data_IF_433558395650
#
_entry.id   IF_433558395650
#
_cell.length_a   1.000
_cell.length_b   1.000
_cell.length_c   1.000
_cell.angle_alpha   90.00
_cell.angle_beta   90.00
_cell.angle_gamma   90.00
#
_symmetry.space_group_name_H-M   'P 1'
#
loop_
_entity.id
_entity.type
_entity.pdbx_description
1 polymer ?
#
# COMPACT_ATOMS: atom_id res chain seq x y z
N UNK A 1 1.77 17.37 -52.42
CA UNK A 1 3.07 16.30 -51.46
C UNK A 1 1.74 15.65 -51.05
N UNK A 2 1.52 14.73 -50.98
CA UNK A 2 1.00 14.08 -50.09
C UNK A 2 2.38 13.11 -49.34
N UNK A 3 1.79 13.14 -48.03
CA UNK A 3 2.99 12.54 -46.89
C UNK A 3 2.23 11.64 -46.21
N UNK A 4 2.19 10.02 -46.40
CA UNK A 4 1.85 9.20 -45.82
C UNK A 4 2.30 9.48 -44.10
N UNK A 5 1.63 8.99 -43.39
CA UNK A 5 1.73 8.80 -41.76
C UNK A 5 1.35 7.31 -41.76
N UNK A 6 2.31 6.80 -41.33
CA UNK A 6 2.41 4.88 -41.36
C UNK A 6 1.50 4.53 -39.85
N UNK A 7 1.00 3.95 -40.28
CA UNK A 7 0.95 3.35 -38.95
C UNK A 7 1.90 1.99 -37.82
N UNK A 8 2.20 3.54 -37.12
CA UNK A 8 2.99 2.79 -36.07
C UNK A 8 2.40 2.12 -34.95
N UNK A 9 1.94 0.85 -34.00
CA UNK A 9 1.36 0.66 -33.43
C UNK A 9 2.03 0.56 -31.74
N UNK A 10 1.89 1.87 -31.30
CA UNK A 10 2.63 2.16 -30.35
C UNK A 10 2.00 1.32 -28.64
N UNK A 11 2.80 0.08 -28.54
CA UNK A 11 2.56 -0.36 -27.17
C UNK A 11 2.85 0.64 -26.25
N UNK A 12 1.85 1.68 -25.68
CA UNK A 12 2.13 2.53 -24.02
C UNK A 12 2.34 1.43 -23.06
N UNK A 13 3.52 1.96 -22.70
CA UNK A 13 3.84 1.04 -21.29
C UNK A 13 3.05 1.57 -20.01
N UNK A 14 2.33 0.89 -19.16
CA UNK A 14 1.39 1.00 -18.11
C UNK A 14 2.15 1.62 -17.05
N UNK A 15 1.10 3.16 -16.81
CA UNK A 15 2.08 4.43 -15.97
C UNK A 15 1.42 3.91 -14.82
N UNK A 16 2.80 3.23 -13.81
CA UNK A 16 2.33 2.66 -12.45
C UNK A 16 3.68 3.18 -11.55
N UNK A 17 3.01 4.57 -10.68
CA UNK A 17 4.27 4.70 -10.15
C UNK A 17 5.16 3.64 -9.31
N UNK A 18 4.91 2.72 -8.87
CA UNK A 18 5.20 1.99 -8.18
C UNK A 18 6.82 1.23 -9.18
N UNK A 19 7.83 1.18 -8.14
CA UNK A 19 9.03 0.87 -8.30
C UNK A 19 9.09 0.59 -9.64
N UNK A 20 9.61 1.12 -11.16
CA UNK A 20 9.86 0.48 -12.48
C UNK A 20 11.74 0.43 -12.35
N UNK A 21 11.83 -0.95 -11.61
CA UNK A 21 12.95 -1.74 -11.91
C UNK A 21 13.09 -1.71 -13.62
N UNK A 22 13.33 -1.06 -14.00
CA UNK A 22 13.40 -0.84 -15.51
C UNK A 22 14.29 -1.98 -15.72
N UNK A 23 14.07 -2.88 -17.06
CA UNK A 23 14.27 -4.02 -17.42
C UNK A 23 16.60 -3.72 -18.10
N UNK A 24 16.59 -2.54 -17.93
CA UNK A 24 18.21 -2.18 -18.63
C UNK A 24 19.06 -1.85 -17.07
N UNK A 25 18.15 -2.56 -15.70
CA UNK A 25 19.17 -1.76 -14.48
C UNK A 25 19.58 -3.16 -13.88
N UNK A 26 18.99 -4.18 -14.28
CA UNK A 26 20.05 -5.48 -13.56
C UNK A 26 21.15 -5.86 -13.67
N UNK A 27 22.15 -4.18 -13.69
CA UNK A 27 23.54 -5.18 -12.89
C UNK A 27 23.64 -5.54 -11.73
N UNK A 28 23.92 -6.92 -11.94
CA UNK A 28 24.06 -8.05 -11.20
C UNK A 28 25.55 -7.56 -10.44
N UNK A 29 25.21 -7.52 -8.64
CA UNK A 29 26.42 -8.08 -8.13
C UNK A 29 26.79 -9.26 -7.47
N UNK A 30 27.93 -9.33 -7.77
CA UNK A 30 28.75 -11.19 -7.63
C UNK A 30 28.34 -10.64 -5.73
N UNK A 31 28.11 -11.76 -5.13
CA UNK A 31 28.37 -12.09 -3.88
C UNK A 31 29.41 -11.88 -3.12
N UNK A 32 29.55 -10.79 -2.28
CA UNK A 32 30.42 -9.38 -1.57
C UNK A 32 30.12 -9.80 -0.32
N UNK A 33 30.49 -10.85 0.55
CA UNK A 33 31.15 -10.47 2.05
C UNK A 33 31.32 -8.81 2.16
N UNK A 34 30.66 -8.27 2.52
CA UNK A 34 30.86 -6.85 2.91
C UNK A 34 30.47 -6.71 4.13
N UNK A 35 31.63 -6.85 5.37
CA UNK A 35 31.16 -6.58 6.32
C UNK A 35 30.51 -5.42 6.77
N UNK A 36 29.39 -5.13 7.27
CA UNK A 36 28.44 -3.62 6.67
C UNK A 36 28.86 -2.92 7.97
N UNK A 37 29.91 -2.14 8.25
CA UNK A 37 30.51 -1.13 9.42
C UNK A 37 29.01 -0.09 9.54
N UNK A 38 28.28 -0.34 11.03
CA UNK A 38 27.22 0.73 10.83
C UNK A 38 27.26 1.90 10.28
N UNK A 39 26.24 1.95 9.18
CA UNK A 39 26.17 3.20 8.30
C UNK A 39 25.62 4.60 9.56
N UNK A 40 26.40 5.18 10.18
CA UNK A 40 25.96 6.01 11.11
C UNK A 40 25.90 6.94 10.00
N UNK A 41 24.69 7.67 9.77
CA UNK A 41 23.56 8.35 9.18
C UNK A 41 23.86 9.71 10.28
N UNK A 42 24.67 10.76 9.53
CA UNK A 42 24.89 11.82 10.07
C UNK A 42 24.06 12.48 10.45
N UNK A 43 24.00 13.21 12.10
CA UNK A 43 22.71 13.83 12.85
C UNK A 43 22.29 15.21 12.45
N UNK A 44 23.31 15.87 11.36
CA UNK A 44 23.65 16.87 11.12
C UNK A 44 23.27 17.03 9.23
N UNK A 45 22.84 17.79 8.40
CA UNK A 45 23.24 18.06 7.56
C UNK A 45 24.38 18.18 6.70
N UNK A 46 25.01 17.92 5.42
CA UNK A 46 26.50 18.48 5.20
C UNK A 46 26.13 20.06 4.69
N UNK A 47 27.12 20.69 4.67
CA UNK A 47 27.42 22.53 4.40
C UNK A 47 26.47 22.32 3.04
N UNK A 48 26.37 21.49 2.00
CA UNK A 48 25.69 21.86 0.53
C UNK A 48 24.69 22.05 0.81
N UNK A 49 24.41 20.59 1.88
CA UNK A 49 22.85 20.22 2.30
C UNK A 49 22.31 21.38 2.95
N UNK A 50 22.68 22.04 3.93
CA UNK A 50 22.20 23.16 4.35
C UNK A 50 21.69 24.37 3.85
N UNK A 51 23.20 24.75 3.18
CA UNK A 51 22.68 25.82 2.15
C UNK A 51 21.91 25.79 0.85
N UNK A 52 21.88 24.58 0.59
CA UNK A 52 20.48 24.74 -0.70
C UNK A 52 19.46 24.75 -0.10
N UNK A 53 18.64 24.17 1.10
CA UNK A 53 17.86 24.06 1.74
C UNK A 53 17.56 25.67 2.03
N UNK A 54 18.91 26.43 2.75
CA UNK A 54 18.68 27.87 3.03
C UNK A 54 17.85 28.94 1.71
N UNK A 55 18.79 28.64 0.24
CA UNK A 55 18.54 28.61 -0.52
C UNK A 55 17.11 28.76 -0.88
N UNK A 56 16.23 27.58 -1.24
CA UNK A 56 15.68 26.82 -1.48
C UNK A 56 14.51 27.44 -0.69
N UNK A 57 14.24 27.45 1.17
CA UNK A 57 13.44 28.38 1.75
C UNK A 57 13.04 29.89 1.33
N UNK A 58 14.35 30.58 1.16
CA UNK A 58 14.57 31.91 0.82
C UNK A 58 14.01 32.27 -0.74
N UNK A 59 13.91 31.21 -1.42
CA UNK A 59 13.67 31.33 -3.07
C UNK A 59 11.90 31.40 -3.11
N UNK A 60 11.46 30.28 -2.29
CA UNK A 60 9.99 29.58 -2.29
C UNK A 60 9.23 30.33 -1.56
N UNK A 61 9.60 30.39 -0.19
CA UNK A 61 8.67 30.77 0.99
C UNK A 61 8.79 32.66 0.65
N UNK A 62 7.73 33.11 1.68
CA UNK A 62 7.33 34.58 1.88
C UNK A 62 8.02 35.09 3.05
N UNK A 63 7.87 36.48 3.46
CA UNK A 63 7.79 37.33 4.41
C UNK A 63 9.20 36.83 5.02
N UNK A 64 9.04 36.37 6.65
CA UNK A 64 10.87 36.09 7.44
C UNK A 64 11.28 35.47 6.40
N UNK A 65 11.66 34.66 6.22
CA UNK A 65 12.29 34.06 4.70
C UNK A 65 13.13 34.58 4.10
N UNK A 66 12.13 35.68 3.34
CA UNK A 66 13.11 36.31 2.85
C UNK A 66 14.20 37.03 3.14
N UNK A 67 14.22 37.57 4.41
CA UNK A 67 15.24 38.16 5.21
C UNK A 67 16.23 37.70 6.14
N UNK A 68 15.48 36.39 6.96
CA UNK A 68 16.56 36.05 7.52
C UNK A 68 18.24 35.52 7.34
N UNK A 69 18.87 35.57 7.94
CA UNK A 69 20.29 36.13 7.54
C UNK A 69 20.72 34.28 7.76
N UNK A 70 21.31 33.73 6.77
CA UNK A 70 22.30 32.29 6.49
C UNK A 70 22.54 31.82 8.10
N UNK A 71 23.57 32.32 9.13
CA UNK A 71 23.33 31.80 10.16
C UNK A 71 22.53 31.34 10.89
N UNK A 72 21.33 32.36 10.52
CA UNK A 72 19.94 31.75 11.78
C UNK A 72 19.34 31.02 11.49
N UNK A 73 19.39 30.13 10.14
CA UNK A 73 18.89 29.25 9.77
C UNK A 73 18.92 27.86 9.93
N UNK A 74 17.91 27.55 10.69
CA UNK A 74 17.76 25.96 11.49
C UNK A 74 17.14 25.27 10.78
N UNK A 75 17.94 24.01 10.68
CA UNK A 75 17.65 22.79 9.75
C UNK A 75 17.92 21.21 10.70
N UNK A 76 16.85 20.33 10.59
CA UNK A 76 17.17 19.43 11.10
C UNK A 76 16.55 18.03 10.85
N UNK A 77 17.67 17.09 10.39
CA UNK A 77 17.28 15.73 10.05
C UNK A 77 15.89 14.87 10.59
N UNK A 78 14.87 15.08 9.47
CA UNK A 78 13.77 14.15 10.23
C UNK A 78 14.13 12.35 10.03
N UNK A 79 14.06 12.03 10.70
CA UNK A 79 14.07 10.15 10.33
C UNK A 79 12.94 9.79 9.78
N UNK A 80 12.63 9.32 8.79
CA UNK A 80 11.15 8.89 8.18
C UNK A 80 11.22 7.71 6.77
N UNK A 81 12.31 7.89 6.37
CA UNK A 81 12.18 6.80 4.92
C UNK A 81 13.33 6.51 4.36
N UNK A 82 13.39 4.97 4.01
CA UNK A 82 13.99 5.07 3.24
C UNK A 82 14.90 4.74 1.99
N UNK A 83 13.79 5.70 1.36
CA UNK A 83 13.95 6.59 -0.26
C UNK A 83 14.08 7.51 -0.45
N UNK A 84 13.44 8.57 0.18
CA UNK A 84 13.84 9.64 0.70
C UNK A 84 14.94 10.49 1.46
N UNK A 85 15.22 11.85 1.54
CA UNK A 85 15.98 12.64 2.35
C UNK A 85 15.31 13.75 2.90
N UNK A 86 14.54 13.66 4.15
CA UNK A 86 13.65 14.81 5.01
C UNK A 86 14.73 15.98 5.71
N UNK A 87 14.59 16.70 5.93
CA UNK A 87 14.98 17.82 7.06
C UNK A 87 13.70 19.07 7.40
N UNK A 88 13.91 19.26 8.80
CA UNK A 88 12.64 20.10 9.06
C UNK A 88 13.36 21.37 9.32
N UNK A 89 13.14 22.38 8.33
CA UNK A 89 13.88 23.68 7.86
C UNK A 89 12.90 24.96 9.23
N UNK A 90 13.70 25.46 10.08
CA UNK A 90 13.06 26.29 10.76
C UNK A 90 12.95 27.69 10.90
N UNK A 91 12.10 29.10 10.93
CA UNK A 91 12.99 29.73 11.38
C UNK A 91 12.74 29.81 13.23
N UNK A 92 14.07 30.64 13.88
CA UNK A 92 14.65 30.97 14.89
C UNK A 92 13.29 31.15 15.48
N UNK A 93 13.01 30.95 16.71
CA UNK A 93 11.77 31.51 18.19
C UNK A 93 12.20 33.20 18.03
N UNK A 94 13.54 33.23 18.02
CA UNK A 94 13.27 35.38 18.05
C UNK A 94 13.12 35.70 16.84
N UNK A 95 12.92 34.96 15.72
CA UNK A 95 12.00 35.90 14.39
C UNK A 95 10.88 35.60 14.76
N UNK A 96 10.07 36.77 14.53
CA UNK A 96 8.12 37.16 14.32
C UNK A 96 8.41 36.40 12.77
N UNK A 97 7.26 35.84 12.37
CA UNK A 97 6.77 35.84 10.92
C UNK A 97 5.87 37.00 10.60
N UNK A 98 5.65 37.39 9.29
CA UNK A 98 5.52 38.55 8.63
C UNK A 98 4.36 38.99 8.43
N UNK A 99 3.79 37.61 7.53
CA UNK A 99 2.55 37.23 7.04
C UNK A 99 2.22 36.36 7.91
N UNK A 100 1.56 34.79 6.61
CA UNK A 100 0.68 33.81 6.46
C UNK A 100 1.81 33.07 6.17
N UNK A 101 3.31 33.08 6.72
CA UNK A 101 4.46 31.92 5.91
C UNK A 101 3.91 30.88 7.13
N UNK A 102 4.89 29.78 7.18
CA UNK A 102 5.16 28.67 7.66
C UNK A 102 6.22 29.24 8.71
N UNK A 103 6.17 29.09 9.93
CA UNK A 103 7.45 28.93 11.33
C UNK A 103 8.22 27.58 10.65
N UNK A 104 7.85 26.54 10.60
CA UNK A 104 8.84 25.49 9.97
C UNK A 104 8.06 24.81 8.44
N UNK A 105 8.84 24.65 7.77
CA UNK A 105 8.74 23.71 6.80
C UNK A 105 9.47 22.07 6.76
N UNK A 106 9.18 21.13 6.06
CA UNK A 106 9.56 19.74 5.59
C UNK A 106 10.09 20.10 4.33
N UNK A 107 11.90 19.50 4.11
CA UNK A 107 12.00 19.58 2.62
C UNK A 107 12.21 18.32 2.17
N UNK A 108 12.02 17.59 1.68
CA UNK A 108 12.00 16.73 1.26
C UNK A 108 12.85 16.47 -0.35
N UNK A 109 13.76 15.58 -0.39
CA UNK A 109 14.69 15.76 -1.35
C UNK A 109 14.34 14.04 -2.12
N UNK A 110 14.58 14.08 -3.16
CA UNK A 110 14.46 12.85 -3.32
C UNK A 110 15.83 12.01 -3.62
N UNK A 111 15.64 10.78 -3.50
CA UNK A 111 16.78 9.95 -3.27
C UNK A 111 17.20 9.63 -4.69
N UNK A 112 18.43 8.70 -4.94
CA UNK A 112 19.02 8.17 -5.95
C UNK A 112 18.07 7.18 -6.61
N UNK A 113 17.24 6.93 -5.92
CA UNK A 113 16.01 5.26 -6.13
C UNK A 113 15.14 6.14 -7.10
N UNK A 114 14.75 7.26 -6.97
CA UNK A 114 13.35 7.72 -7.83
C UNK A 114 14.19 8.04 -9.48
N UNK A 115 14.13 6.82 -10.22
CA UNK A 115 14.38 6.30 -11.62
C UNK A 115 13.49 6.97 -12.05
N UNK A 116 13.42 7.97 -12.96
CA UNK A 116 12.96 8.38 -14.34
C UNK A 116 12.26 9.85 -13.71
N UNK A 117 12.17 10.80 -14.98
CA UNK A 117 11.63 12.33 -15.03
C UNK A 117 10.52 12.07 -15.06
N UNK A 118 9.67 10.75 -15.62
CA UNK A 118 8.41 10.63 -15.63
C UNK A 118 7.98 10.39 -14.19
N UNK A 119 8.38 9.44 -13.51
CA UNK A 119 7.49 9.27 -12.48
C UNK A 119 7.82 10.56 -11.35
N UNK A 120 8.87 11.44 -10.93
CA UNK A 120 8.85 12.61 -10.80
C UNK A 120 7.88 13.58 -11.50
N UNK A 121 7.59 13.78 -12.28
CA UNK A 121 6.58 14.55 -13.00
C UNK A 121 4.85 13.93 -12.39
N UNK A 122 5.35 12.66 -12.69
CA UNK A 122 3.82 12.20 -11.98
C UNK A 122 3.55 12.00 -10.39
N UNK A 123 4.48 11.93 -9.47
CA UNK A 123 4.38 12.19 -8.20
C UNK A 123 4.21 13.75 -7.98
N UNK A 124 4.65 14.81 -8.78
CA UNK A 124 4.63 16.13 -8.57
C UNK A 124 3.32 16.64 -8.71
N UNK A 125 2.46 16.15 -9.73
CA UNK A 125 1.05 16.49 -9.67
C UNK A 125 -0.02 15.28 -9.09
N UNK A 126 0.60 14.70 -8.11
CA UNK A 126 -0.39 14.30 -7.75
C UNK A 126 -0.40 14.65 -5.85
N UNK A 127 0.59 14.76 -5.54
CA UNK A 127 1.20 15.98 -4.71
C UNK A 127 0.48 17.11 -4.73
N UNK A 128 0.74 17.57 -5.47
CA UNK A 128 0.22 19.45 -5.72
C UNK A 128 -1.47 19.28 -5.49
N UNK A 129 -2.22 18.03 -6.34
CA UNK A 129 -3.75 17.51 -6.38
C UNK A 129 -3.46 17.78 -4.92
N UNK A 130 -3.12 16.63 -4.10
CA UNK A 130 -3.52 16.33 -2.77
C UNK A 130 -3.31 17.48 -1.77
N UNK A 131 -2.38 18.30 -2.32
CA UNK A 131 -2.26 19.36 -1.22
C UNK A 131 -3.28 20.49 -1.18
N UNK A 132 -3.70 20.65 -2.76
CA UNK A 132 -4.88 21.72 -3.10
C UNK A 132 -6.32 20.78 -2.71
N UNK A 133 -6.32 20.06 -2.39
CA UNK A 133 -7.82 19.35 -2.05
C UNK A 133 -7.58 18.89 -0.35
N UNK A 134 -6.47 19.25 0.51
CA UNK A 134 -6.59 19.30 1.80
C UNK A 134 -6.36 18.13 2.18
N UNK A 135 -5.91 16.98 0.92
CA UNK A 135 -5.80 15.28 1.84
C UNK A 135 -4.28 15.05 2.10
N UNK A 136 -3.58 15.96 1.71
CA UNK A 136 -2.22 15.45 2.33
C UNK A 136 -1.42 17.30 2.87
N UNK A 137 -0.51 17.25 2.93
CA UNK A 137 0.72 18.38 3.60
C UNK A 137 0.52 19.76 2.35
N UNK A 138 0.53 20.45 2.65
CA UNK A 138 0.43 21.77 2.24
C UNK A 138 1.66 21.92 0.88
N UNK A 139 1.84 22.08 -0.29
CA UNK A 139 2.77 22.12 -1.31
C UNK A 139 3.43 23.83 -1.29
N UNK A 140 4.89 23.84 -0.47
CA UNK A 140 5.15 25.40 -0.84
C UNK A 140 5.95 25.40 -1.86
N UNK A 141 6.75 24.54 -2.80
CA UNK A 141 7.72 24.46 -3.49
C UNK A 141 8.21 23.06 -4.19
N UNK A 142 8.15 23.38 -5.41
CA UNK A 142 8.61 21.91 -6.40
C UNK A 142 10.00 22.49 -7.04
N UNK A 143 11.15 21.95 -7.09
CA UNK A 143 12.54 22.16 -7.80
C UNK A 143 13.15 20.32 -7.89
N UNK A 144 13.91 20.71 -9.16
CA UNK A 144 14.68 19.07 -9.83
C UNK A 144 14.85 18.12 -8.41
N UNK A 145 15.86 18.78 -7.61
CA UNK A 145 16.06 17.75 -6.04
C UNK A 145 15.01 17.37 -5.30
N UNK A 146 13.85 18.07 -5.18
CA UNK A 146 12.72 17.82 -3.89
C UNK A 146 11.36 18.67 -4.14
N UNK A 147 10.95 19.09 -3.07
CA UNK A 147 9.99 20.11 -2.87
C UNK A 147 9.92 20.39 -1.14
N UNK A 148 9.49 21.71 -1.15
CA UNK A 148 8.76 22.13 0.53
C UNK A 148 7.59 21.49 0.54
N UNK A 149 7.46 21.29 1.99
CA UNK A 149 5.91 20.65 2.11
C UNK A 149 5.59 21.12 3.37
N UNK A 150 4.21 21.09 3.72
CA UNK A 150 3.89 21.09 5.24
C UNK A 150 4.62 20.92 5.95
N UNK A 151 5.05 21.17 7.05
CA UNK A 151 5.72 19.93 8.29
C UNK A 151 4.46 19.97 9.08
N UNK A 152 3.97 18.69 9.04
CA UNK A 152 2.86 18.26 10.12
C UNK A 152 2.85 17.35 11.45
N UNK A 153 2.79 18.23 12.35
CA UNK A 153 3.40 17.61 13.63
C UNK A 153 2.35 16.41 14.00
N UNK A 154 2.76 15.31 13.99
CA UNK A 154 2.78 13.80 13.81
C UNK A 154 3.00 12.43 14.28
N UNK A 155 3.02 11.73 14.28
CA UNK A 155 3.05 10.21 14.86
C UNK A 155 2.34 8.88 13.68
N UNK A 156 3.31 8.37 13.17
CA UNK A 156 2.63 7.05 12.31
C UNK A 156 1.76 6.23 13.64
N UNK A 157 0.90 5.82 12.98
CA UNK A 157 0.06 4.61 13.42
C UNK A 157 0.83 3.37 14.11
N UNK A 158 0.55 3.12 15.21
CA UNK A 158 1.30 1.62 15.69
C UNK A 158 -0.37 0.18 15.18
N UNK A 159 0.69 -0.68 14.21
CA UNK A 159 -0.46 -2.12 13.94
C UNK A 159 -1.54 -2.49 14.76
N UNK A 160 -1.43 -2.41 16.29
CA UNK A 160 -2.45 -2.47 16.60
C UNK A 160 -3.29 -1.45 16.92
N UNK A 161 -2.97 -0.30 16.39
CA UNK A 161 -3.97 1.31 16.58
C UNK A 161 -5.01 0.77 15.73
N UNK A 162 -5.14 -0.05 14.59
CA UNK A 162 -5.32 -0.49 13.22
C UNK A 162 -6.50 -0.95 14.03
N UNK A 163 -7.13 -1.76 14.80
CA UNK A 163 -8.12 -2.92 15.60
C UNK A 163 -9.08 -1.45 16.59
N UNK A 164 -8.33 -0.71 16.33
CA UNK A 164 -9.40 0.45 17.38
C UNK A 164 -10.53 1.05 16.25
N UNK A 165 -11.86 0.74 16.77
CA UNK A 165 -13.29 1.04 16.03
C UNK A 165 -13.04 2.75 16.20
N UNK A 166 -12.83 3.63 16.57
CA UNK A 166 -12.98 5.11 16.16
C UNK A 166 -11.72 5.03 15.35
N UNK A 167 -10.30 5.06 15.35
CA UNK A 167 -9.26 4.70 14.23
C UNK A 167 -10.07 3.92 13.08
N UNK A 168 -10.42 2.76 13.01
CA UNK A 168 -10.90 1.94 11.56
C UNK A 168 -11.68 3.28 11.31
N UNK A 169 -12.64 3.71 11.97
CA UNK A 169 -13.81 4.34 10.93
C UNK A 169 -13.37 5.49 10.53
N UNK A 170 -12.35 6.47 11.11
CA UNK A 170 -11.89 7.73 10.60
C UNK A 170 -11.09 7.06 9.14
N UNK A 171 -9.86 5.74 9.03
CA UNK A 171 -9.57 5.51 8.00
C UNK A 171 -10.34 4.93 6.72
N UNK A 172 -11.70 4.61 7.34
CA UNK A 172 -12.77 4.35 6.42
C UNK A 172 -13.21 5.39 5.80
N UNK A 173 -13.50 6.77 6.70
CA UNK A 173 -14.07 8.15 5.90
C UNK A 173 -13.18 8.42 4.81
N UNK A 174 -11.37 8.20 5.85
CA UNK A 174 -10.44 9.18 4.93
C UNK A 174 -10.14 8.20 3.15
N UNK A 175 -10.33 6.91 3.04
CA UNK A 175 -10.26 5.98 2.14
C UNK A 175 -11.40 6.08 1.23
N UNK A 176 -12.48 6.97 1.78
CA UNK A 176 -13.70 6.63 0.83
C UNK A 176 -13.57 8.15 0.68
N UNK A 177 -12.84 9.03 0.94
CA UNK A 177 -12.68 10.22 0.45
C UNK A 177 -11.50 10.25 -0.51
N UNK A 178 -10.47 9.42 -0.39
CA UNK A 178 -9.46 9.23 -1.40
C UNK A 178 -10.31 8.53 -2.47
N UNK A 179 -11.60 7.41 -2.54
CA UNK A 179 -11.44 6.89 -3.47
C UNK A 179 -12.64 7.54 -4.36
N UNK A 180 -13.25 8.93 -3.56
CA UNK A 180 -13.87 9.60 -4.47
C UNK A 180 -13.32 10.26 -5.54
N UNK A 181 -12.06 10.75 -5.66
CA UNK A 181 -11.28 11.31 -5.69
C UNK A 181 -11.28 11.29 -8.08
N UNK A 182 -11.40 12.34 -8.44
CA UNK A 182 -11.15 12.16 -10.14
C UNK A 182 -10.01 13.20 -10.35
N UNK A 183 -8.86 12.19 -10.57
CA UNK A 183 -7.61 12.45 -10.55
C UNK A 183 -7.10 12.32 -12.50
N UNK A 184 -6.01 13.49 -12.84
CA UNK A 184 -6.05 12.88 -14.33
C UNK A 184 -5.14 12.03 -14.87
N UNK A 185 -5.12 10.71 -14.13
CA UNK A 185 -4.41 9.42 -14.50
C UNK A 185 -5.27 8.56 -15.38
N UNK A 186 -4.78 7.61 -15.85
CA UNK A 186 -5.21 6.59 -16.62
C UNK A 186 -6.41 6.07 -15.71
N UNK A 187 -7.64 6.10 -16.27
CA UNK A 187 -8.61 5.57 -14.99
C UNK A 187 -8.91 3.26 -15.28
N UNK A 188 -8.17 3.05 -16.41
CA UNK A 188 -8.16 1.69 -16.16
C UNK A 188 -7.81 1.16 -15.41
N UNK A 189 -7.89 -0.30 -14.57
CA UNK A 189 -7.58 -0.86 -13.58
C UNK A 189 -6.13 -1.86 -14.22
N UNK A 190 -5.24 -1.19 -14.61
CA UNK A 190 -4.30 -1.82 -15.27
C UNK A 190 -2.94 -2.10 -14.44
N UNK A 191 -3.08 -1.63 -13.13
CA UNK A 191 -2.08 -1.39 -12.23
C UNK A 191 -1.46 -3.01 -11.14
N UNK A 192 -3.35 -3.44 -10.96
CA UNK A 192 -3.13 -4.60 -10.71
C UNK A 192 -2.42 -5.76 -10.83
N UNK A 193 -3.22 -6.49 -12.19
CA UNK A 193 -2.62 -7.81 -12.71
C UNK A 193 -1.41 -7.21 -13.68
N UNK A 194 -1.35 -6.03 -14.45
CA UNK A 194 -0.19 -5.62 -15.18
C UNK A 194 1.16 -5.78 -14.24
N UNK A 195 1.16 -5.42 -13.52
CA UNK A 195 2.32 -5.57 -12.05
C UNK A 195 1.97 -6.84 -11.76
N UNK A 196 1.52 -7.36 -11.34
CA UNK A 196 1.62 -8.98 -11.05
C UNK A 196 2.15 -9.70 -12.07
N UNK A 197 1.53 -9.62 -13.23
CA UNK A 197 2.59 -10.20 -14.77
C UNK A 197 3.68 -9.70 -14.71
N UNK A 198 4.27 -8.51 -14.54
CA UNK A 198 5.35 -8.36 -14.40
C UNK A 198 6.43 -9.10 -13.61
N UNK A 199 5.70 -8.84 -11.86
CA UNK A 199 6.53 -9.64 -10.86
C UNK A 199 6.44 -10.99 -11.13
N UNK A 200 5.39 -11.90 -11.66
CA UNK A 200 5.74 -13.07 -11.75
C UNK A 200 6.57 -13.71 -12.97
N UNK A 201 6.59 -12.98 -13.68
CA UNK A 201 7.48 -13.20 -15.04
C UNK A 201 9.01 -12.86 -14.55
N UNK A 202 9.31 -11.90 -13.86
CA UNK A 202 10.42 -11.43 -13.24
C UNK A 202 10.99 -12.65 -12.10
N UNK A 203 10.09 -12.91 -10.79
CA UNK A 203 10.29 -14.41 -9.82
C UNK A 203 10.83 -15.19 -10.89
N UNK A 204 10.05 -15.73 -11.88
CA UNK A 204 10.40 -17.00 -12.34
C UNK A 204 11.43 -17.04 -13.48
N UNK A 205 12.67 -15.90 -13.24
CA UNK A 205 13.56 -15.85 -14.19
C UNK A 205 15.09 -14.99 -13.20
N UNK A 206 14.50 -15.18 -11.67
CA UNK A 206 15.30 -15.11 -10.73
C UNK A 206 16.27 -16.30 -10.17
N UNK A 207 17.36 -15.92 -9.15
CA UNK A 207 18.18 -17.07 -9.18
C UNK A 207 18.50 -16.47 -7.53
N UNK A 208 18.81 -17.61 -6.80
CA UNK A 208 20.38 -17.50 -5.90
C UNK A 208 21.05 -17.71 -5.57
N UNK A 209 22.09 -17.14 -4.76
CA UNK A 209 23.24 -18.03 -4.57
C UNK A 209 23.17 -18.68 -3.26
N UNK A 210 22.70 -17.68 -2.05
CA UNK A 210 22.73 -18.15 -0.74
C UNK A 210 21.31 -19.62 -0.85
N UNK A 211 22.08 -20.36 0.22
CA UNK A 211 21.42 -21.52 0.16
C UNK A 211 19.95 -21.20 1.08
N UNK A 212 20.31 -20.76 2.73
CA UNK A 212 19.21 -20.27 2.81
C UNK A 212 17.77 -19.87 1.93
N UNK A 213 18.41 -19.05 0.81
CA UNK A 213 17.43 -18.43 0.15
C UNK A 213 16.66 -19.93 -0.90
N UNK A 214 18.29 -20.17 -1.59
CA UNK A 214 17.33 -21.43 -2.47
C UNK A 214 16.38 -22.09 -1.73
N UNK A 215 17.08 -22.61 -0.59
CA UNK A 215 15.88 -23.65 -0.17
C UNK A 215 14.44 -23.32 -0.30
N UNK A 216 14.52 -22.18 0.63
CA UNK A 216 12.67 -21.12 0.57
C UNK A 216 12.60 -21.02 -0.93
N UNK A 217 13.29 -20.37 -2.03
CA UNK A 217 12.68 -20.19 -2.91
C UNK A 217 12.39 -21.35 -3.91
N UNK A 218 13.26 -22.15 -3.88
CA UNK A 218 12.15 -23.80 -4.50
C UNK A 218 11.39 -24.26 -3.58
N UNK A 219 10.96 -23.85 -2.42
CA UNK A 219 9.93 -24.66 -1.75
C UNK A 219 8.35 -23.62 -2.78
N UNK A 220 8.82 -22.25 -2.73
CA UNK A 220 8.09 -21.19 -3.42
C UNK A 220 7.64 -22.03 -4.86
N UNK A 221 8.75 -22.45 -5.66
CA UNK A 221 8.71 -22.65 -7.23
C UNK A 221 7.89 -24.05 -7.16
N UNK A 222 7.55 -24.86 -6.03
CA UNK A 222 7.25 -26.31 -6.19
C UNK A 222 5.77 -26.50 -6.16
N UNK A 223 5.28 -24.46 -6.20
CA UNK A 223 3.74 -24.35 -6.20
C UNK A 223 3.90 -23.89 -7.52
N UNK A 224 2.71 -24.06 -8.80
CA UNK A 224 2.46 -23.71 -9.89
C UNK A 224 2.04 -22.29 -9.50
N UNK A 225 3.05 -20.69 -9.63
CA UNK A 225 2.93 -19.71 -8.80
C UNK A 225 1.74 -19.31 -10.73
N UNK A 226 1.97 -19.69 -12.03
CA UNK A 226 1.15 -19.45 -12.92
C UNK A 226 -0.26 -19.72 -12.81
N UNK A 227 -0.46 -20.87 -12.59
CA UNK A 227 -1.63 -21.52 -12.26
C UNK A 227 -3.10 -20.90 -11.54
N UNK A 228 -2.05 -20.62 -9.91
CA UNK A 228 -2.68 -20.15 -9.00
C UNK A 228 -2.71 -18.59 -9.45
N UNK A 229 -2.04 -17.65 -9.82
CA UNK A 229 -2.37 -16.19 -10.88
C UNK A 229 -3.72 -16.48 -11.68
N UNK A 230 -3.74 -17.62 -12.26
CA UNK A 230 -4.69 -17.47 -13.58
C UNK A 230 -6.15 -17.67 -12.77
N UNK A 231 -5.89 -18.75 -11.68
CA UNK A 231 -7.17 -18.97 -10.84
C UNK A 231 -7.37 -17.40 -9.91
N UNK A 232 -6.68 -17.08 -9.49
CA UNK A 232 -7.00 -15.69 -8.62
C UNK A 232 -7.34 -14.33 -9.52
N UNK A 233 -7.29 -14.39 -10.97
CA UNK A 233 -7.72 -13.69 -12.06
C UNK A 233 -9.32 -14.22 -12.09
N UNK A 234 -9.45 -14.73 -12.24
CA UNK A 234 -10.37 -15.74 -12.68
C UNK A 234 -11.26 -15.94 -11.20
N UNK A 235 -11.17 -15.57 -10.40
CA UNK A 235 -12.16 -15.22 -9.11
C UNK A 235 -12.34 -13.55 -8.82
N UNK A 236 -11.33 -12.80 -9.11
CA UNK A 236 -11.65 -11.71 -9.13
C UNK A 236 -12.31 -10.83 -9.74
N UNK A 237 -12.07 -11.36 -11.33
CA UNK A 237 -13.07 -10.97 -12.97
C UNK A 237 -14.38 -11.60 -12.49
N UNK A 238 -14.58 -12.62 -11.50
CA UNK A 238 -16.05 -12.53 -11.10
C UNK A 238 -16.86 -11.79 -10.34
N UNK A 239 -15.92 -11.08 -9.36
CA UNK A 239 -16.38 -10.50 -8.53
C UNK A 239 -16.21 -8.92 -8.89
N UNK A 240 -17.47 -8.24 -9.11
CA UNK A 240 -17.59 -7.00 -9.21
C UNK A 240 -16.80 -6.27 -8.16
N UNK A 241 -15.99 -5.18 -8.79
CA UNK A 241 -15.65 -4.19 -7.86
C UNK A 241 -15.47 -3.05 -8.83
N UNK A 242 -15.83 -1.52 -8.31
CA UNK A 242 -15.65 -0.67 -8.51
C UNK A 242 -14.26 -0.06 -8.72
N UNK A 243 -13.59 0.39 -9.80
CA UNK A 243 -12.33 0.90 -9.80
C UNK A 243 -12.78 2.63 -9.57
N UNK A 244 -11.78 3.01 -9.05
CA UNK A 244 -11.63 3.90 -7.88
C UNK A 244 -10.16 4.51 -8.09
N UNK A 245 -9.61 5.91 -7.63
CA UNK A 245 -8.51 5.91 -7.03
C UNK A 245 -8.27 5.41 -5.76
N UNK A 246 -6.85 4.35 -5.90
CA UNK A 246 -6.96 3.64 -4.41
C UNK A 246 -5.21 4.38 -4.14
N UNK A 247 -5.44 3.90 -3.05
CA UNK A 247 -3.49 4.20 -2.16
C UNK A 247 -3.01 3.11 -2.46
N UNK A 248 -3.35 2.16 -2.88
CA UNK A 248 -2.94 0.58 -2.81
C UNK A 248 -1.84 0.40 -1.74
N UNK A 249 -1.68 0.96 -0.80
CA UNK A 249 -0.19 0.46 0.12
C UNK A 249 -0.75 1.45 1.55
N UNK A 250 -2.36 1.25 2.05
CA UNK A 250 -2.58 2.16 3.00
C UNK A 250 -2.47 1.03 4.60
N UNK A 251 -0.79 0.45 4.61
CA UNK A 251 -0.16 0.40 6.04
C UNK A 251 -0.28 1.24 6.69
N UNK A 252 0.30 1.13 8.43
CA UNK A 252 -0.24 1.39 9.23
C UNK A 252 0.97 2.71 9.57
N UNK A 253 2.21 2.60 8.70
CA UNK A 253 3.28 3.45 8.77
C UNK A 253 2.74 4.75 7.78
N UNK A 254 1.88 4.52 6.95
CA UNK A 254 1.35 5.41 5.52
C UNK A 254 0.08 6.48 6.24
N UNK A 255 -0.03 6.08 7.47
CA UNK A 255 -1.36 6.91 8.35
C UNK A 255 -0.77 7.53 9.75
N UNK A 256 -0.83 8.97 9.03
CA UNK A 256 -0.53 9.76 10.98
C UNK A 256 -1.47 10.36 11.28
N UNK A 257 -1.01 10.18 12.61
CA UNK A 257 -1.83 10.89 13.84
C UNK A 257 -0.93 11.95 14.63
N UNK A 258 -2.34 12.95 14.08
CA UNK A 258 -2.16 14.80 14.13
C UNK A 258 -1.84 14.64 15.84
N UNK A 259 -0.82 15.96 16.07
CA UNK A 259 -0.81 15.86 17.44
C UNK A 259 -2.00 17.19 17.71
N UNK A 260 -1.70 18.29 17.03
CA UNK A 260 -2.47 19.63 17.42
C UNK A 260 -4.11 19.87 17.40
N UNK A 261 -4.74 18.42 17.74
CA UNK A 261 -6.32 18.63 17.20
C UNK A 261 -6.94 18.71 18.57
N UNK A 262 -7.87 19.32 19.30
CA UNK A 262 -8.56 19.63 20.54
C UNK A 262 -9.23 18.28 20.44
N UNK A 263 -9.18 17.65 21.32
CA UNK A 263 -9.96 16.37 21.43
C UNK A 263 -11.28 16.53 20.83
N UNK A 264 -12.22 17.21 20.42
CA UNK A 264 -13.27 17.50 19.77
C UNK A 264 -13.30 17.66 18.39
N UNK A 265 -12.23 17.26 17.79
CA UNK A 265 -12.08 17.26 16.06
C UNK A 265 -12.32 15.50 16.13
N UNK A 266 -13.07 15.79 14.98
CA UNK A 266 -13.63 14.56 14.25
C UNK A 266 -12.37 13.89 13.27
N UNK A 267 -11.53 14.79 13.00
CA UNK A 267 -10.70 14.35 12.01
C UNK A 267 -8.71 14.20 12.85
N UNK A 268 -8.59 13.06 12.79
CA UNK A 268 -6.96 13.16 13.83
C UNK A 268 -5.90 12.64 12.57
N UNK A 269 -6.22 11.78 11.76
CA UNK A 269 -5.59 11.05 10.57
C UNK A 269 -5.38 11.38 9.30
N UNK A 270 -4.12 11.61 8.68
CA UNK A 270 -3.91 11.55 7.58
C UNK A 270 -2.87 10.56 6.59
N UNK A 271 -3.51 10.41 5.67
CA UNK A 271 -3.22 9.20 4.37
C UNK A 271 -1.51 9.75 4.30
N UNK A 272 -0.47 9.70 4.16
CA UNK A 272 0.65 10.22 3.40
C UNK A 272 1.10 8.73 2.03
N UNK A 273 2.07 8.96 1.31
CA UNK A 273 3.16 7.93 0.75
C UNK A 273 2.19 7.31 -0.47
N UNK A 274 2.04 7.96 -0.83
CA UNK A 274 0.90 7.67 -2.29
C UNK A 274 2.19 7.10 -3.64
N UNK A 275 2.59 6.12 -3.33
CA UNK A 275 3.48 6.30 -4.34
C UNK A 275 3.32 4.90 -5.04
N UNK A 276 2.18 3.82 -4.54
CA UNK A 276 1.65 2.93 -5.67
C UNK A 276 -0.10 3.24 -5.80
N UNK A 277 -0.43 4.69 -5.38
CA UNK A 277 -1.51 5.07 -5.85
C UNK A 277 -1.95 5.55 -7.55
N UNK A 278 -2.80 4.31 -7.85
CA UNK A 278 -3.36 4.29 -9.03
C UNK A 278 -5.12 4.18 -9.04
N UNK A 279 -5.65 4.49 -10.15
CA UNK A 279 -6.78 3.68 -10.47
C UNK A 279 -6.75 2.59 -10.32
N UNK A 280 -7.63 1.88 -9.48
CA UNK A 280 -7.83 0.43 -9.03
C UNK A 280 -9.12 0.01 -8.37
N UNK A 281 -9.21 -1.66 -7.99
CA UNK A 281 -10.29 -2.02 -7.52
C UNK A 281 -10.41 -1.25 -5.89
N UNK A 282 -11.40 -0.73 -5.97
CA UNK A 282 -11.67 -0.42 -4.29
C UNK A 282 -12.00 -1.86 -2.86
N UNK A 283 -11.78 -2.89 -3.67
CA UNK A 283 -11.90 -4.21 -2.82
C UNK A 283 -10.27 -4.47 -2.69
N UNK A 284 -9.17 -4.37 -3.58
CA UNK A 284 -8.13 -4.57 -3.47
C UNK A 284 -7.65 -2.89 -2.18
N UNK A 285 -7.96 -2.35 -2.31
CA UNK A 285 -7.41 -1.26 -1.38
C UNK A 285 -7.84 -1.61 0.25
N UNK A 286 -9.21 -1.25 0.06
CA UNK A 286 -9.75 -2.04 1.63
C UNK A 286 -8.81 -3.32 2.00
N UNK A 287 -9.10 -4.73 1.06
CA UNK A 287 -8.65 -5.62 1.52
C UNK A 287 -7.15 -5.51 1.85
N UNK A 288 -6.53 -5.03 1.03
CA UNK A 288 -4.62 -4.70 1.57
C UNK A 288 -4.68 -4.55 2.88
N UNK A 289 -5.22 -2.89 3.05
CA UNK A 289 -5.59 -2.64 4.79
C UNK A 289 -5.56 -3.75 5.80
N UNK A 290 -6.84 -4.72 5.72
CA UNK A 290 -7.15 -5.68 6.31
C UNK A 290 -6.10 -6.36 6.49
N UNK A 291 -5.10 -6.68 5.28
CA UNK A 291 -4.37 -7.11 5.74
C UNK A 291 -2.99 -6.89 6.35
N UNK A 292 -2.92 -5.43 6.68
CA UNK A 292 -1.80 -5.17 7.32
C UNK A 292 -2.11 -4.71 8.83
N UNK A 293 -2.99 -5.73 9.40
CA UNK A 293 -3.65 -5.42 10.46
C UNK A 293 -2.70 -6.80 10.96
N UNK A 294 -2.36 -7.53 10.56
CA UNK A 294 -1.71 -8.84 10.63
C UNK A 294 -0.04 -8.78 10.87
N UNK A 295 0.43 -7.98 10.51
CA UNK A 295 1.73 -7.68 10.14
C UNK A 295 2.49 -6.45 11.30
N UNK A 296 3.21 -6.67 12.08
CA UNK A 296 4.03 -5.77 12.40
C UNK A 296 5.11 -4.98 12.20
N UNK A 297 5.50 -4.11 11.54
CA UNK A 297 6.81 -3.69 11.13
C UNK A 297 8.11 -2.97 12.61
N UNK A 298 7.41 -2.71 13.48
CA UNK A 298 8.40 -2.72 14.71
C UNK A 298 8.88 -3.27 15.28
N UNK A 299 10.15 -3.66 14.36
CA UNK A 299 10.64 -4.94 15.30
C UNK A 299 12.52 -4.78 14.89
N UNK A 300 12.72 -4.32 16.20
CA UNK A 300 14.23 -4.38 16.01
C UNK A 300 15.08 -5.80 15.44
N UNK A 301 14.58 -6.66 16.09
CA UNK A 301 15.58 -8.03 15.41
C UNK A 301 14.94 -8.73 14.39
N UNK A 302 15.71 -9.29 13.47
CA UNK A 302 16.01 -9.67 11.92
C UNK A 302 14.16 -11.25 12.27
N UNK A 303 13.23 -11.10 11.62
CA UNK A 303 13.45 -10.35 10.01
C UNK A 303 12.49 -9.18 9.92
N UNK A 304 12.86 -8.80 11.05
CA UNK A 304 12.07 -7.13 11.17
C UNK A 304 10.72 -7.12 10.69
N UNK A 305 9.92 -8.09 11.07
CA UNK A 305 8.17 -7.86 11.12
C UNK A 305 8.09 -9.01 12.14
N UNK A 306 6.80 -8.76 12.51
CA UNK A 306 5.90 -9.82 13.33
C UNK A 306 4.85 -10.36 12.03
N UNK A 307 4.50 -11.19 11.98
CA UNK A 307 2.94 -12.02 11.73
C UNK A 307 2.21 -12.42 12.24
N UNK A 308 0.93 -12.15 12.89
CA UNK A 308 -0.18 -12.36 13.77
C UNK A 308 -1.15 -12.74 12.98
N UNK A 309 -1.72 -13.91 12.40
CA UNK A 309 -2.73 -13.99 11.40
C UNK A 309 -4.08 -13.91 12.31
N UNK A 310 -4.25 -14.26 13.72
CA UNK A 310 -5.67 -13.94 14.38
C UNK A 310 -5.75 -12.59 14.68
N UNK A 311 -4.78 -11.53 14.18
CA UNK A 311 -4.90 -10.19 14.37
C UNK A 311 -6.03 -9.65 13.39
N UNK A 312 -6.42 -10.59 12.07
CA UNK A 312 -7.14 -10.27 10.70
C UNK A 312 -8.32 -9.41 10.91
N UNK A 313 -9.15 -8.58 10.85
CA UNK A 313 -10.41 -8.41 11.30
C UNK A 313 -11.31 -9.47 11.09
N UNK A 314 -11.84 -9.34 12.37
CA UNK A 314 -13.03 -10.32 12.12
C UNK A 314 -14.15 -9.89 11.69
N UNK A 315 -15.31 -10.68 11.11
CA UNK A 315 -16.36 -9.95 10.13
C UNK A 315 -17.12 -9.04 11.04
N UNK A 316 -17.31 -8.68 12.11
CA UNK A 316 -18.12 -7.64 12.99
C UNK A 316 -16.86 -6.22 12.80
N UNK A 317 -15.89 -6.50 12.68
CA UNK A 317 -14.67 -5.52 12.77
C UNK A 317 -14.75 -4.99 11.42
N UNK A 318 -14.82 -5.70 10.46
CA UNK A 318 -14.98 -5.37 8.58
C UNK A 318 -16.27 -4.78 8.41
N UNK A 319 -17.08 -5.46 9.27
CA UNK A 319 -18.64 -4.62 8.66
C UNK A 319 -18.61 -2.85 9.55
N UNK A 320 -17.75 -3.04 10.16
CA UNK A 320 -17.63 -1.76 11.22
C UNK A 320 -16.84 -0.91 10.43
N UNK A 321 -15.93 -0.95 9.47
CA UNK A 321 -14.97 -0.20 8.68
C UNK A 321 -15.91 0.03 7.29
N UNK A 322 -16.80 -1.17 6.75
CA UNK A 322 -17.28 -1.09 5.69
C UNK A 322 -18.47 0.10 5.77
N UNK A 323 -19.22 -0.23 6.82
CA UNK A 323 -20.38 0.51 7.21
C UNK A 323 -19.80 1.91 7.26
N UNK A 324 -18.60 2.50 8.11
CA UNK A 324 -18.34 3.85 8.30
C UNK A 324 -17.64 4.66 6.35
N UNK A 325 -17.29 3.47 5.66
CA UNK A 325 -17.02 3.74 4.35
C UNK A 325 -18.10 3.75 3.83
N UNK A 326 -19.17 3.12 3.54
CA UNK A 326 -20.13 3.19 2.66
C UNK A 326 -21.24 4.54 3.29
N UNK A 327 -21.24 4.99 4.25
CA UNK A 327 -21.67 6.15 5.03
C UNK A 327 -20.89 7.43 4.37
N UNK A 328 -19.52 7.49 3.94
CA UNK A 328 -19.11 8.52 3.48
C UNK A 328 -18.75 8.36 2.29
N UNK A 329 -18.79 7.52 1.52
CA UNK A 329 -19.13 7.42 -0.19
C UNK A 329 -19.95 7.03 -1.30
N UNK A 330 -21.11 6.98 -0.08
CA UNK A 330 -22.51 6.64 -0.84
C UNK A 330 -23.58 7.50 0.07
N UNK A 331 -24.16 8.59 -1.09
CA UNK A 331 -24.77 9.79 -0.45
C UNK A 331 -26.53 8.86 -0.48
N UNK A 332 -27.13 9.19 0.87
CA UNK A 332 -28.01 8.96 1.62
C UNK A 332 -28.12 7.07 1.71
N UNK A 333 -26.88 6.43 2.02
CA UNK A 333 -26.90 5.25 2.79
C UNK A 333 -27.81 5.00 3.97
N UNK A 334 -27.29 6.29 4.71
CA UNK A 334 -28.32 6.29 6.12
C UNK A 334 -29.90 6.22 6.01
N UNK A 335 -30.01 7.37 5.09
CA UNK A 335 -31.62 6.82 4.35
C UNK A 335 -31.97 5.76 3.86
N UNK A 336 -31.31 4.72 3.41
CA UNK A 336 -31.45 2.93 2.96
C UNK A 336 -32.25 2.46 4.10
N UNK A 337 -33.05 1.32 3.80
CA UNK A 337 -33.87 0.19 4.42
C UNK A 337 -31.98 -0.51 5.02
N UNK A 338 -32.82 -1.17 6.35
CA UNK A 338 -31.73 -1.53 7.27
C UNK A 338 -31.36 -3.32 6.07
N UNK A 339 -31.93 -3.56 5.85
CA UNK A 339 -31.62 -4.75 4.73
C UNK A 339 -31.08 -4.12 3.52
N UNK A 340 -31.29 -3.05 2.54
CA UNK A 340 -30.43 -2.68 1.59
C UNK A 340 -28.96 -2.44 2.06
N UNK A 341 -29.11 -1.61 3.05
CA UNK A 341 -27.92 -1.85 4.31
C UNK A 341 -27.26 -2.72 4.20
N UNK A 342 -27.58 -4.00 5.32
CA UNK A 342 -27.08 -5.18 4.98
C UNK A 342 -26.76 -5.36 4.02
N UNK A 343 -27.64 -5.62 2.91
CA UNK A 343 -26.94 -6.36 1.42
C UNK A 343 -25.76 -5.55 0.95
N UNK A 344 -25.53 -4.54 1.07
CA UNK A 344 -24.37 -3.32 0.50
C UNK A 344 -23.45 -3.75 1.36
N UNK A 345 -23.33 -4.04 2.47
CA UNK A 345 -22.15 -4.73 3.44
C UNK A 345 -22.37 -5.74 3.67
N UNK A 346 -22.90 -6.65 2.87
CA UNK A 346 -22.14 -7.82 2.98
C UNK A 346 -21.78 -8.70 1.72
N UNK A 347 -22.48 -7.56 0.26
CA UNK A 347 -21.39 -7.52 -1.14
C UNK A 347 -20.11 -6.90 -0.84
N UNK A 348 -19.81 -5.67 -0.22
CA UNK A 348 -18.56 -5.24 0.26
C UNK A 348 -17.71 -6.15 0.92
N UNK A 349 -18.24 -6.70 1.75
CA UNK A 349 -17.53 -7.83 2.67
C UNK A 349 -16.81 -9.26 2.21
N UNK A 350 -17.87 -9.57 1.27
CA UNK A 350 -17.43 -10.41 -0.23
C UNK A 350 -16.46 -9.81 -0.68
N UNK A 351 -16.67 -9.02 -1.33
CA UNK A 351 -15.63 -8.52 -2.43
C UNK A 351 -14.21 -7.80 -2.10
N UNK A 352 -14.25 -7.50 -0.83
CA UNK A 352 -12.65 -7.12 0.30
C UNK A 352 -12.00 -8.43 -0.18
N UNK A 353 -12.72 -9.24 0.93
CA UNK A 353 -12.44 -10.58 1.20
C UNK A 353 -11.76 -11.19 -0.11
N UNK A 354 -11.88 -11.35 -1.24
CA UNK A 354 -11.21 -12.13 -2.56
C UNK A 354 -10.08 -11.22 -3.15
N UNK A 355 -10.52 -9.81 -2.67
CA UNK A 355 -9.20 -8.96 -3.14
C UNK A 355 -8.19 -9.03 -2.32
N UNK A 356 -8.18 -9.52 -0.99
CA UNK A 356 -7.37 -9.57 0.14
C UNK A 356 -6.50 -10.59 0.04
N UNK A 357 -6.87 -11.63 -1.11
CA UNK A 357 -6.14 -12.94 -1.51
C UNK A 357 -4.90 -12.17 -2.88
N UNK A 358 -5.99 -11.09 -3.58
CA UNK A 358 -4.68 -10.74 -4.49
C UNK A 358 -3.52 -9.36 -3.59
N UNK A 359 -3.87 -9.24 -2.62
CA UNK A 359 -2.98 -8.37 -1.59
C UNK A 359 -1.94 -8.80 -1.39
N UNK A 360 -1.79 -10.39 -0.83
CA UNK A 360 -1.11 -11.19 -0.51
C UNK A 360 -0.31 -11.90 -1.55
N UNK A 361 -0.87 -11.96 -2.64
CA UNK A 361 -0.16 -12.74 -3.34
C UNK A 361 1.00 -11.68 -4.36
N UNK A 362 0.01 -10.30 -4.58
CA UNK A 362 1.37 -9.37 -4.91
C UNK A 362 1.87 -8.99 -3.89
N UNK A 363 1.87 -8.39 -2.77
CA UNK A 363 2.97 -8.40 -1.48
C UNK A 363 4.04 -9.44 -1.80
N UNK A 364 3.67 -11.00 -1.74
CA UNK A 364 4.54 -11.76 -1.56
C UNK A 364 5.51 -12.00 -2.86
N UNK A 365 4.92 -11.88 -4.54
CA UNK A 365 5.69 -11.20 -5.65
C UNK A 365 6.53 -10.59 -5.35
N UNK A 366 6.39 -9.37 -4.89
CA UNK A 366 7.31 -8.41 -4.69
C UNK A 366 7.96 -8.60 -3.73
N UNK A 367 8.27 -8.81 -2.60
CA UNK A 367 8.76 -9.90 -1.59
C UNK A 367 10.10 -10.60 -2.04
N UNK A 368 9.87 -11.36 -2.56
CA UNK A 368 11.15 -12.35 -3.31
C UNK A 368 11.48 -11.69 -4.40
N UNK A 369 11.19 -10.56 -4.89
CA UNK A 369 11.79 -9.65 -6.24
C UNK A 369 12.80 -9.08 -5.36
N UNK A 370 12.43 -8.45 -4.03
CA UNK A 370 13.34 -7.32 -3.34
C UNK A 370 14.33 -8.02 -2.37
N UNK A 371 14.15 -9.83 -2.06
CA UNK A 371 15.12 -10.42 -1.93
C UNK A 371 16.41 -10.48 -2.53
N UNK A 372 16.24 -9.91 -3.55
CA UNK A 372 17.13 -10.37 -4.48
C UNK A 372 17.88 -8.58 -4.66
N UNK A 373 17.13 -7.81 -4.77
CA UNK A 373 17.44 -6.54 -5.22
C UNK A 373 18.03 -5.44 -4.06
N UNK A 374 17.00 -5.64 -3.05
CA UNK A 374 17.30 -4.50 -1.64
C UNK A 374 18.22 -4.65 -1.46
N UNK A 375 18.54 -3.49 -0.95
CA UNK A 375 19.86 -3.76 -0.13
C UNK A 375 19.45 -3.47 1.88
N UNK A 376 17.98 -3.12 1.61
CA UNK A 376 17.69 -3.15 2.98
C UNK A 376 17.40 -4.49 3.89
N UNK A 377 18.56 -4.55 4.71
CA UNK A 377 18.12 -5.78 5.88
C UNK A 377 16.45 -6.32 5.97
N UNK A 378 16.11 -6.93 5.70
CA UNK A 378 14.44 -7.45 5.82
C UNK A 378 14.46 -8.95 5.47
N UNK A 379 13.73 -9.62 6.33
CA UNK A 379 13.63 -11.06 6.01
C UNK A 379 12.27 -11.45 4.90
N UNK A 380 12.71 -10.76 3.29
CA UNK A 380 12.02 -10.86 2.29
C UNK A 380 11.73 -12.30 1.93
N UNK A 381 13.07 -13.37 2.52
CA UNK A 381 12.11 -14.61 1.42
C UNK A 381 11.68 -15.73 3.37
N UNK A 382 11.48 -15.35 4.37
CA UNK A 382 11.46 -15.40 5.58
C UNK A 382 10.11 -15.81 6.25
N UNK A 383 8.85 -15.28 5.27
CA UNK A 383 7.65 -15.35 5.80
C UNK A 383 6.49 -15.04 4.92
N UNK A 384 6.65 -14.03 4.15
CA UNK A 384 5.57 -13.59 3.23
C UNK A 384 5.27 -14.49 2.26
N UNK A 385 6.05 -14.98 1.92
CA UNK A 385 5.52 -15.67 0.20
C UNK A 385 5.43 -16.96 0.69
N UNK A 386 6.27 -17.65 1.74
CA UNK A 386 5.80 -19.14 1.97
C UNK A 386 4.38 -19.39 3.28
N UNK A 387 4.24 -18.45 3.73
CA UNK A 387 3.86 -18.50 5.03
C UNK A 387 2.35 -18.32 4.19
N UNK A 388 2.46 -17.74 3.30
CA UNK A 388 1.03 -17.29 1.90
C UNK A 388 0.14 -18.36 0.94
N UNK A 389 1.38 -18.90 0.56
CA UNK A 389 1.44 -20.28 -0.56
C UNK A 389 1.31 -21.58 0.47
N UNK A 390 1.23 -21.71 1.80
CA UNK A 390 1.60 -22.60 2.53
C UNK A 390 -0.47 -22.88 3.11
N UNK A 391 -0.51 -21.34 3.31
CA UNK A 391 -2.01 -21.37 4.05
C UNK A 391 -3.09 -21.29 2.48
N UNK A 392 -3.03 -20.77 1.46
CA UNK A 392 -3.50 -21.09 0.40
C UNK A 392 -3.75 -22.39 -0.30
N UNK A 393 -2.02 -22.95 -0.41
CA UNK A 393 -1.98 -24.14 -1.23
C UNK A 393 -2.87 -25.29 -0.18
N UNK A 394 -2.64 -25.26 0.85
CA UNK A 394 -2.63 -26.22 2.22
C UNK A 394 -4.19 -26.71 1.72
N UNK A 395 -5.28 -25.40 1.21
CA UNK A 395 -6.80 -25.94 1.03
C UNK A 395 -6.66 -26.39 -0.07
N UNK A 396 -6.08 -26.44 -1.18
CA UNK A 396 -6.34 -27.20 -2.78
C UNK A 396 -6.22 -28.82 -2.11
N UNK A 397 -5.53 -29.30 -1.37
CA UNK A 397 -5.61 -30.58 -1.15
C UNK A 397 -6.11 -31.45 -0.37
N UNK A 398 -7.18 -31.92 -1.41
CA UNK A 398 -7.55 -33.17 -1.08
C UNK A 398 -9.29 -32.97 0.73
N UNK A 399 -10.56 -33.37 0.13
CA UNK A 399 -11.39 -33.38 1.18
C UNK A 399 -12.12 -34.47 1.78
N UNK A 400 -11.17 -35.69 1.57
CA UNK A 400 -11.84 -36.86 1.91
C UNK A 400 -10.68 -37.50 2.25
N UNK A 401 -10.56 -37.14 4.67
CA UNK A 401 -9.84 -37.96 5.49
C UNK A 401 -10.25 -37.71 6.84
N UNK A 402 -10.92 -38.56 8.06
CA UNK A 402 -10.80 -38.13 8.72
C UNK A 402 -10.30 -37.99 9.54
N UNK A 403 -10.68 -37.03 10.51
CA UNK A 403 -10.10 -36.98 11.60
C UNK A 403 -8.72 -36.34 12.12
N UNK A 404 -8.23 -35.05 12.84
CA UNK A 404 -7.06 -34.65 13.41
C UNK A 404 -7.09 -33.79 13.64
N UNK A 405 -7.78 -33.05 14.94
CA UNK A 405 -7.42 -31.90 15.28
C UNK A 405 -6.80 -30.27 14.93
N UNK A 406 -7.78 -29.68 15.13
CA UNK A 406 -8.24 -28.49 15.21
C UNK A 406 -7.31 -27.26 16.02
N UNK A 407 -6.24 -26.64 15.28
CA UNK A 407 -5.38 -25.86 15.73
C UNK A 407 -5.45 -24.84 14.84
N UNK A 408 -6.26 -23.45 15.51
CA UNK A 408 -5.57 -21.97 15.22
C UNK A 408 -5.43 -21.43 13.47
N UNK A 409 -5.38 -22.11 12.83
CA UNK A 409 -5.01 -21.79 11.01
C UNK A 409 -6.36 -21.82 10.36
N UNK A 410 -7.86 -21.45 10.60
CA UNK A 410 -8.91 -22.20 9.90
C UNK A 410 -9.79 -20.90 9.78
N UNK A 411 -9.67 -19.55 10.30
CA UNK A 411 -10.94 -19.00 10.20
C UNK A 411 -11.23 -17.80 8.67
N UNK A 412 -10.29 -17.84 8.07
CA UNK A 412 -10.64 -16.63 6.80
C UNK A 412 -11.18 -17.50 5.61
N UNK A 413 -10.94 -18.95 5.39
CA UNK A 413 -11.20 -19.52 4.29
C UNK A 413 -12.29 -20.31 4.02
N UNK A 414 -12.88 -20.49 5.88
CA UNK A 414 -14.37 -21.33 5.61
C UNK A 414 -15.39 -20.48 5.31
N UNK A 415 -15.77 -19.16 5.58
CA UNK A 415 -16.54 -18.27 5.12
C UNK A 415 -17.27 -18.12 3.47
N UNK A 416 -16.66 -18.69 2.59
CA UNK A 416 -16.76 -18.67 0.84
C UNK A 416 -17.20 -19.89 0.82
N UNK A 417 -17.65 -20.76 1.44
CA UNK A 417 -18.42 -21.96 0.91
C UNK A 417 -19.69 -22.56 0.90
N UNK A 418 -20.55 -21.59 1.93
CA UNK A 418 -21.55 -22.09 2.40
C UNK A 418 -22.90 -21.40 1.89
N UNK A 419 -22.58 -20.48 0.87
CA UNK A 419 -23.68 -19.52 0.07
C UNK A 419 -23.89 -19.83 -1.58
N UNK A 420 -23.13 -20.78 -2.08
CA UNK A 420 -23.68 -20.96 -3.49
C UNK A 420 -24.30 -22.69 -3.59
N UNK A 421 -24.72 -23.31 -2.76
CA UNK A 421 -25.51 -24.54 -2.74
C UNK A 421 -26.78 -24.93 -2.14
N UNK A 422 -27.82 -23.38 -2.31
CA UNK A 422 -29.18 -23.91 -1.79
C UNK A 422 -30.31 -23.57 -3.22
N UNK A 423 -29.56 -23.05 -4.49
CA UNK A 423 -30.51 -23.07 -5.37
C UNK A 423 -30.27 -23.84 -6.85
N UNK A 424 -30.54 -24.90 -6.82
CA UNK A 424 -30.29 -25.85 -8.23
C UNK A 424 -30.30 -27.57 -7.66
N UNK A 425 -31.11 -28.21 -7.08
CA UNK A 425 -31.59 -29.49 -7.25
C UNK A 425 -32.47 -29.95 -6.64
N UNK A 426 -33.78 -30.48 -6.65
CA UNK A 426 -35.07 -31.22 -6.25
C UNK A 426 -35.31 -31.73 -7.34
N UNK A 427 -34.56 -32.69 -7.49
CA UNK A 427 -34.84 -33.97 -8.68
C UNK A 427 -35.89 -35.41 -7.88
N UNK A 428 -36.90 -35.39 -8.52
CA UNK A 428 -37.79 -36.83 -8.50
C UNK A 428 -36.76 -37.87 -7.83
N UNK A 429 -37.82 -38.31 -6.43
CA UNK A 429 -38.05 -39.52 -5.60
C UNK A 429 -39.14 -40.54 -6.88
N UNK A 430 -38.31 -41.14 -7.68
CA UNK A 430 -39.26 -42.12 -8.09
C UNK A 430 -39.50 -43.61 -7.09
N UNK A 431 -41.21 -43.61 -7.08
CA UNK A 431 -40.83 -44.90 -6.63
C UNK A 431 -40.53 -46.25 -6.85
N UNK A 432 -40.08 -47.01 -6.05
CA UNK A 432 -39.58 -48.70 -6.04
C UNK A 432 -40.21 -49.09 -4.98
N UNK A 433 -40.53 -50.46 -4.91
CA UNK A 433 -42.11 -51.54 -4.87
C UNK A 433 -41.53 -51.82 -3.84
N UNK A 434 -42.46 -52.23 -2.40
CA UNK A 434 -42.18 -53.08 -1.17
C UNK A 434 -43.23 -54.19 -2.06
N UNK A 435 -42.59 -55.64 -2.05
CA UNK A 435 -43.01 -56.88 -1.95
C UNK A 435 -42.10 -58.06 -1.90
N UNK A 436 -42.63 -58.62 -0.84
CA UNK A 436 -42.00 -60.25 -0.56
C UNK A 436 -40.57 -60.41 0.30
N UNK A 437 -40.42 -61.13 0.95
CA UNK A 437 -41.02 -61.92 1.98
C UNK A 437 -40.83 -61.56 3.59
#
# INVERSE_FOLDING_TARGET
MKTKFINGVSSSPSLSLGLLVTENALQVQPGAQQDCKDLVRPETPDQDTRLNAYLWCKEFLNGSWKILAEDDFEITVIRGGLSNKLFLCSLPDSVNTVGDEPRSILLRLYGAILQGAEAMVLESVMFAILAERELGPKLYGIFPQGRLEQYVPSRKLETCELSNPSISAEVAEKMAKFHGMRMPFNKEPKWLFGTMDKYLNQVMRLNFTRESHLRHFNRLLSYNLQQEMDWLKSLLESTHSPVVFCHNDCQEGNILLLKDHHQSDKQKLMLIDFEYSSYNYRGFDIGNHFCEWMYDYNCDEFPFFKVKAQDYPCKAQQLHFIENYLRASHEGFDSLSQEDQMKMKEELYTEVNRFSLASHFFWGLWSIIQARLSTIKFGYLVSDAITYFDTIIGLNVNPFGDGGYYSGQLIMLSAYRVHERVKGKSTRIRKLNSKHD
#
